data_IF_166647885401
#
_entry.id   IF_166647885401
#
_cell.length_a   1.000
_cell.length_b   1.000
_cell.length_c   1.000
_cell.angle_alpha   90.00
_cell.angle_beta   90.00
_cell.angle_gamma   90.00
#
_symmetry.space_group_name_H-M   'P 1'
#
loop_
_entity.id
_entity.type
_entity.pdbx_description
1 polymer ?
#
# COMPACT_ATOMS: atom_id res chain seq x y z
N UNK A 1 -7.25 53.61 16.17
CA UNK A 1 -7.71 52.87 14.89
C UNK A 1 -6.93 51.85 14.79
N UNK A 2 -7.11 50.17 15.71
CA UNK A 2 -6.48 49.54 15.70
C UNK A 2 -6.93 48.80 13.87
N UNK A 3 -6.00 48.50 13.35
CA UNK A 3 -6.09 48.10 11.61
C UNK A 3 -5.63 46.32 12.32
N UNK A 4 -7.08 45.61 12.33
CA UNK A 4 -7.07 43.72 12.00
C UNK A 4 -6.52 43.32 11.17
N UNK A 5 -5.05 43.07 10.55
CA UNK A 5 -4.21 42.29 9.85
C UNK A 5 -5.60 41.63 9.62
N UNK A 6 -6.68 41.23 8.55
CA UNK A 6 -7.23 40.30 8.15
C UNK A 6 -6.25 39.46 7.16
N UNK A 7 -5.54 38.39 7.91
CA UNK A 7 -4.50 37.51 7.01
C UNK A 7 -5.26 36.26 6.96
N UNK A 8 -6.22 35.98 5.55
CA UNK A 8 -6.56 34.66 5.08
C UNK A 8 -5.95 33.82 5.45
N UNK A 9 -6.55 32.43 6.33
CA UNK A 9 -5.99 31.82 6.95
C UNK A 9 -5.67 30.81 5.85
N UNK A 10 -4.50 29.77 5.55
CA UNK A 10 -3.88 29.15 4.44
C UNK A 10 -4.99 28.13 4.61
N UNK A 11 -6.05 27.54 3.85
CA UNK A 11 -6.48 25.76 4.23
C UNK A 11 -5.67 24.97 4.46
N UNK A 12 -6.35 24.33 5.07
CA UNK A 12 -5.68 23.39 5.63
C UNK A 12 -6.02 22.27 3.90
N UNK A 13 -4.32 21.67 3.47
CA UNK A 13 -4.52 20.50 2.35
C UNK A 13 -5.21 19.19 3.40
N UNK A 14 -5.84 18.46 2.22
CA UNK A 14 -6.05 16.82 2.65
C UNK A 14 -4.82 16.17 2.52
N UNK A 15 -4.09 15.12 3.33
CA UNK A 15 -3.11 14.25 2.91
C UNK A 15 -4.59 13.25 2.64
N UNK A 16 -4.20 13.03 1.41
CA UNK A 16 -4.79 11.39 1.02
C UNK A 16 -3.53 10.37 -0.11
N UNK A 17 -3.70 9.06 0.78
CA UNK A 17 -3.25 8.06 0.24
C UNK A 17 -3.95 6.94 -0.22
N UNK A 18 -3.85 6.20 -1.30
CA UNK A 18 -4.06 5.13 -1.79
C UNK A 18 -3.83 3.84 -0.67
N UNK A 19 -5.07 3.44 -0.62
CA UNK A 19 -4.68 1.84 0.33
C UNK A 19 -5.30 0.59 0.05
N UNK A 20 -3.54 -0.27 0.05
CA UNK A 20 -3.46 -1.21 -1.09
C UNK A 20 -3.31 -2.41 -0.20
N UNK A 21 -3.34 -3.40 -0.74
CA UNK A 21 -2.62 -4.60 -0.48
C UNK A 21 -1.71 -5.86 -1.47
N UNK A 22 -1.19 -6.42 -1.41
CA UNK A 22 -0.60 -7.27 -2.34
C UNK A 22 -1.35 -8.95 -2.66
N UNK A 23 -2.58 -8.62 -2.50
CA UNK A 23 -3.40 -9.44 -2.93
C UNK A 23 -4.75 -8.98 -3.77
N UNK A 24 -5.74 -9.56 -4.37
CA UNK A 24 -7.26 -9.16 -4.88
C UNK A 24 -8.31 -8.98 -3.90
N UNK A 25 -8.69 -9.36 -2.68
CA UNK A 25 -9.38 -9.18 -2.38
C UNK A 25 -9.01 -8.75 -0.47
N UNK A 26 -8.96 -7.13 -0.74
CA UNK A 26 -8.14 -6.29 0.25
C UNK A 26 -9.56 -6.57 1.28
N UNK A 27 -10.59 -5.06 0.59
CA UNK A 27 -11.15 -4.38 1.57
C UNK A 27 -13.14 -4.73 0.89
N UNK A 28 -13.26 -5.10 -0.30
CA UNK A 28 -14.32 -5.10 -1.18
C UNK A 28 -14.23 -6.84 -1.78
N UNK A 29 -14.03 -7.73 -0.58
CA UNK A 29 -14.38 -9.12 -0.89
C UNK A 29 -15.76 -9.19 -2.16
N UNK A 30 -15.24 -9.93 -3.18
CA UNK A 30 -15.74 -10.19 -4.56
C UNK A 30 -16.08 -9.19 -5.77
N UNK A 31 -15.55 -7.90 -5.15
CA UNK A 31 -15.44 -7.24 -6.36
C UNK A 31 -14.04 -7.57 -6.99
N UNK A 32 -12.90 -8.77 -7.06
CA UNK A 32 -12.27 -8.95 -8.04
C UNK A 32 -12.78 -9.60 -9.35
N UNK A 33 -14.18 -10.31 -9.09
CA UNK A 33 -14.87 -10.80 -9.81
C UNK A 33 -15.36 -9.94 -11.55
N UNK A 34 -15.72 -8.20 -11.02
CA UNK A 34 -15.92 -7.23 -11.22
C UNK A 34 -15.23 -6.81 -13.34
N UNK A 35 -15.61 -7.47 -14.07
CA UNK A 35 -15.26 -7.16 -15.31
C UNK A 35 -14.10 -5.79 -15.64
N UNK A 36 -14.40 -4.94 -14.74
CA UNK A 36 -12.68 -3.57 -15.07
C UNK A 36 -12.43 -4.20 -13.52
N UNK A 37 -12.42 -4.77 -12.63
CA UNK A 37 -10.91 -4.81 -11.53
C UNK A 37 -9.62 -5.62 -11.76
N UNK A 38 -8.75 -4.96 -11.81
CA UNK A 38 -7.49 -6.00 -12.17
C UNK A 38 -6.28 -6.24 -10.86
N UNK A 39 -7.45 -6.09 -9.71
CA UNK A 39 -6.79 -6.45 -8.52
C UNK A 39 -5.80 -7.94 -8.34
N UNK A 40 -6.67 -9.21 -9.58
CA UNK A 40 -6.05 -10.31 -9.64
C UNK A 40 -4.14 -9.99 -10.24
N UNK A 41 -4.51 -9.11 -11.13
CA UNK A 41 -2.43 -8.51 -11.43
C UNK A 41 -1.63 -8.48 -10.10
N UNK A 42 -2.01 -8.21 -8.88
CA UNK A 42 -0.82 -8.06 -7.91
C UNK A 42 -0.12 -8.97 -7.89
N UNK A 43 0.41 -10.10 -8.63
CA UNK A 43 1.41 -11.19 -8.91
C UNK A 43 2.37 -10.54 -10.49
N UNK A 44 1.75 -9.06 -10.70
CA UNK A 44 2.73 -8.65 -11.70
C UNK A 44 2.96 -7.03 -11.39
N UNK A 45 4.78 -7.47 -11.56
CA UNK A 45 5.04 -5.93 -11.05
C UNK A 45 4.59 -5.01 -11.92
N UNK A 46 4.31 -4.75 -13.64
CA UNK A 46 3.92 -3.61 -14.23
C UNK A 46 2.82 -3.11 -13.80
N UNK A 47 1.84 -3.83 -12.73
CA UNK A 47 0.83 -3.56 -12.13
C UNK A 47 1.01 -2.38 -11.45
N UNK A 48 1.75 -2.54 -10.10
CA UNK A 48 2.48 -1.52 -9.31
C UNK A 48 3.37 -0.66 -9.37
N UNK A 49 3.91 -0.75 -10.92
CA UNK A 49 4.45 0.58 -11.02
C UNK A 49 3.47 1.36 -11.82
N UNK A 50 2.39 0.71 -12.85
CA UNK A 50 1.65 1.64 -13.00
C UNK A 50 0.38 2.36 -12.25
N UNK A 51 0.22 1.98 -11.11
CA UNK A 51 -0.44 2.23 -9.91
C UNK A 51 0.51 3.07 -9.92
N UNK A 52 1.64 3.00 -9.32
CA UNK A 52 2.53 4.51 -8.44
C UNK A 52 2.04 5.62 -9.34
N UNK A 53 2.86 4.92 -10.85
CA UNK A 53 2.67 6.68 -11.83
C UNK A 53 1.29 7.22 -11.88
N UNK A 54 0.35 6.68 -12.11
CA UNK A 54 -0.69 6.95 -11.85
C UNK A 54 -1.21 7.79 -10.49
N UNK A 55 -0.83 7.26 -9.30
CA UNK A 55 -1.20 8.02 -8.30
C UNK A 55 -0.22 9.10 -8.04
N UNK A 56 1.16 8.98 -8.67
CA UNK A 56 1.82 10.28 -8.48
C UNK A 56 1.35 11.33 -9.24
N UNK A 57 1.10 10.94 -10.63
CA UNK A 57 0.80 11.95 -11.45
C UNK A 57 -0.72 12.65 -10.70
N UNK A 58 -1.87 11.42 -9.94
CA UNK A 58 -2.82 12.04 -9.42
C UNK A 58 -2.43 13.31 -7.93
N UNK A 59 -1.46 13.43 -7.66
CA UNK A 59 -1.19 13.83 -6.43
C UNK A 59 -1.39 13.46 -5.42
N UNK A 60 -1.06 12.11 -5.02
CA UNK A 60 -1.32 11.16 -3.94
C UNK A 60 -0.36 11.45 -3.35
N UNK A 61 -0.51 11.37 -1.97
CA UNK A 61 0.81 11.57 -0.95
C UNK A 61 1.41 10.00 -0.88
N UNK A 62 0.88 8.97 -0.73
CA UNK A 62 1.28 7.45 -0.31
C UNK A 62 0.76 6.71 -1.41
N UNK A 63 1.25 5.62 -1.12
CA UNK A 63 0.54 4.16 -0.94
C UNK A 63 1.26 3.59 0.08
N UNK A 64 -0.39 3.13 0.88
CA UNK A 64 0.16 3.04 1.68
C UNK A 64 -0.22 0.78 1.43
N UNK A 65 0.38 0.50 1.81
CA UNK A 65 0.64 -1.30 1.51
C UNK A 65 0.32 -1.91 3.04
N UNK A 66 -1.01 -2.74 3.20
CA UNK A 66 -0.79 -3.13 3.95
C UNK A 66 -0.98 -5.02 4.11
N UNK A 67 -0.54 -5.73 5.14
CA UNK A 67 0.17 -6.84 4.74
C UNK A 67 -0.44 -7.99 5.96
N UNK A 68 -0.64 -9.07 5.64
CA UNK A 68 -0.95 -10.47 6.99
C UNK A 68 0.05 -11.67 6.63
N UNK A 69 0.34 -11.75 7.82
CA UNK A 69 1.42 -13.36 7.40
C UNK A 69 0.27 -14.43 7.76
N UNK A 70 -0.78 -14.29 7.59
CA UNK A 70 -1.71 -15.81 8.05
C UNK A 70 -3.26 -15.50 7.39
N UNK A 71 -3.23 -16.46 7.19
CA UNK A 71 -4.82 -16.46 6.28
C UNK A 71 -6.07 -16.26 7.25
N UNK A 72 -7.18 -15.49 6.95
CA UNK A 72 -8.00 -15.48 7.70
C UNK A 72 -9.09 -17.26 7.87
N UNK A 73 -8.87 -18.00 8.74
CA UNK A 73 -9.46 -18.92 9.08
C UNK A 73 -10.47 -19.30 10.17
N UNK A 74 -10.42 -18.25 10.63
CA UNK A 74 -11.51 -18.46 12.50
C UNK A 74 -13.29 -18.76 11.46
N UNK A 75 -13.56 -17.93 10.50
CA UNK A 75 -14.68 -18.38 10.17
C UNK A 75 -15.01 -19.85 9.78
N UNK A 76 -15.68 -20.51 9.91
CA UNK A 76 -16.26 -21.81 9.31
C UNK A 76 -15.13 -23.14 10.35
N UNK A 77 -13.70 -22.20 10.77
CA UNK A 77 -12.83 -23.04 10.72
C UNK A 77 -12.15 -23.60 10.18
N UNK A 78 -12.11 -23.23 8.89
CA UNK A 78 -11.51 -23.37 7.33
C UNK A 78 -11.07 -21.91 7.10
N UNK A 79 -9.69 -22.29 6.24
CA UNK A 79 -9.33 -21.15 5.43
C UNK A 79 -9.78 -21.13 3.95
N UNK A 80 -10.84 -22.09 3.39
CA UNK A 80 -11.61 -22.11 2.13
C UNK A 80 -12.29 -20.85 2.04
N UNK A 81 -12.86 -20.24 3.02
CA UNK A 81 -13.55 -19.46 2.58
C UNK A 81 -13.19 -17.77 2.44
N UNK A 82 -11.91 -17.90 3.19
CA UNK A 82 -10.80 -16.83 2.25
C UNK A 82 -10.40 -16.93 1.29
N UNK A 83 -9.83 -18.30 0.57
CA UNK A 83 -9.80 -18.68 -0.75
C UNK A 83 -10.17 -18.43 -1.65
N UNK A 84 -11.69 -19.04 -1.37
CA UNK A 84 -12.58 -19.09 -2.34
C UNK A 84 -13.09 -17.23 -2.87
N UNK A 85 -13.17 -16.70 -1.33
CA UNK A 85 -13.69 -15.37 -1.68
C UNK A 85 -12.47 -14.54 -2.01
N UNK A 86 -11.24 -14.88 -2.19
CA UNK A 86 -10.09 -13.96 -2.59
C UNK A 86 -9.31 -12.93 -1.16
N UNK A 87 -10.32 -13.30 0.38
CA UNK A 87 -10.07 -12.25 1.38
C UNK A 87 -8.30 -12.23 1.73
N UNK A 88 -7.98 -11.26 1.29
CA UNK A 88 -6.33 -11.60 1.83
C UNK A 88 -5.87 -12.84 1.70
N UNK A 89 -5.73 -13.57 0.16
CA UNK A 89 -5.05 -14.55 0.52
C UNK A 89 -5.36 -14.89 -1.04
N UNK A 90 -4.18 -15.30 -2.06
CA UNK A 90 -2.77 -15.47 -1.48
C UNK A 90 -2.00 -13.65 -1.27
N UNK A 91 -1.87 -13.67 -0.52
CA UNK A 91 -0.89 -12.42 -0.22
C UNK A 91 0.84 -12.43 -0.54
N UNK A 92 1.08 -11.24 -0.99
CA UNK A 92 2.63 -11.28 -1.50
C UNK A 92 3.38 -10.38 -0.60
N UNK A 93 4.45 -10.66 -0.45
CA UNK A 93 5.50 -9.78 0.38
C UNK A 93 5.66 -8.56 0.15
N UNK A 94 5.17 -7.17 1.15
CA UNK A 94 4.35 -6.16 0.46
C UNK A 94 5.91 -5.45 0.29
N UNK A 95 7.17 -5.45 0.83
CA UNK A 95 8.55 -4.39 0.29
C UNK A 95 9.31 -5.01 -0.73
N UNK A 96 8.84 -6.04 -1.66
CA UNK A 96 9.76 -7.11 -3.19
C UNK A 96 9.26 -5.51 -4.00
N UNK A 97 7.95 -4.87 -3.99
CA UNK A 97 7.57 -3.93 -5.41
C UNK A 97 8.15 -2.31 -4.92
N UNK A 98 8.25 -1.83 -3.89
CA UNK A 98 8.57 -1.08 -3.18
C UNK A 98 9.90 -0.21 -3.98
N UNK A 99 11.05 -0.72 -4.39
CA UNK A 99 12.02 -0.56 -5.17
C UNK A 99 11.66 -0.37 -6.83
N UNK A 100 10.72 -0.78 -7.60
CA UNK A 100 10.26 -0.73 -8.94
C UNK A 100 9.41 0.39 -8.72
N UNK A 101 8.27 0.80 -7.68
CA UNK A 101 7.64 1.74 -7.84
C UNK A 101 8.60 3.49 -7.73
N UNK A 102 9.25 2.60 -6.95
CA UNK A 102 10.10 4.21 -6.32
C UNK A 102 10.93 4.31 -7.52
N UNK A 103 11.07 3.36 -8.59
CA UNK A 103 12.25 3.84 -9.86
C UNK A 103 11.75 4.66 -10.88
N UNK A 104 10.29 4.46 -10.96
CA UNK A 104 9.26 4.94 -11.52
C UNK A 104 8.76 6.61 -11.18
N UNK A 105 8.89 6.50 -9.85
CA UNK A 105 8.19 7.81 -9.43
C UNK A 105 9.31 9.25 -8.84
N UNK A 106 8.97 10.00 -8.19
CA UNK A 106 9.70 10.79 -7.93
C UNK A 106 9.40 11.90 -6.61
N UNK A 107 8.67 11.45 -6.02
CA UNK A 107 7.57 12.33 -4.64
C UNK A 107 6.62 11.44 -4.14
N UNK A 108 6.07 10.56 -4.67
CA UNK A 108 5.09 9.84 -3.94
C UNK A 108 6.08 9.02 -2.57
N UNK A 109 5.25 8.51 -1.54
CA UNK A 109 5.81 8.26 -0.74
C UNK A 109 4.85 6.67 -0.38
N UNK A 110 5.88 5.80 0.31
CA UNK A 110 5.19 4.44 0.39
C UNK A 110 5.12 3.71 1.94
N UNK A 111 3.95 3.46 2.50
CA UNK A 111 4.21 3.44 3.35
C UNK A 111 3.46 1.46 3.74
N UNK A 112 4.51 0.71 4.54
CA UNK A 112 4.69 -0.76 4.15
C UNK A 112 4.24 -1.38 5.50
N UNK A 113 3.41 -2.11 5.49
CA UNK A 113 2.92 -3.10 6.68
C UNK A 113 4.04 -4.09 7.13
N UNK A 114 4.47 -4.39 8.21
CA UNK A 114 5.55 -5.40 8.55
C UNK A 114 5.30 -5.40 10.03
N UNK A 115 5.37 -7.00 10.41
CA UNK A 115 5.28 -7.62 11.65
C UNK A 115 6.35 -7.45 12.85
N UNK A 116 6.26 -7.03 13.36
CA UNK A 116 7.65 -7.38 14.70
C UNK A 116 7.22 -8.73 15.43
N UNK A 117 6.27 -9.48 14.92
CA UNK A 117 5.79 -11.10 15.56
C UNK A 117 7.25 -11.98 15.22
N UNK A 118 7.35 -11.72 13.84
CA UNK A 118 8.01 -12.89 13.26
C UNK A 118 9.35 -12.14 12.96
N UNK A 119 9.23 -10.95 12.61
CA UNK A 119 10.80 -10.61 12.04
C UNK A 119 11.80 -9.88 13.50
N UNK A 120 12.94 -10.61 12.88
CA UNK A 120 14.08 -10.46 13.78
C UNK A 120 14.46 -8.75 13.61
N UNK A 121 14.42 -8.01 14.36
CA UNK A 121 14.66 -6.37 14.72
C UNK A 121 16.03 -5.99 13.57
N UNK A 122 17.30 -6.87 13.49
CA UNK A 122 18.43 -6.39 13.07
C UNK A 122 18.08 -6.19 11.64
N UNK A 123 17.20 -7.41 10.69
CA UNK A 123 17.34 -7.70 9.25
C UNK A 123 16.38 -6.91 9.49
N UNK A 124 15.10 -6.52 9.88
CA UNK A 124 14.42 -5.76 9.55
C UNK A 124 15.28 -4.15 9.08
N UNK A 125 15.46 -3.86 10.22
CA UNK A 125 16.24 -2.67 10.50
C UNK A 125 17.41 -2.53 9.28
N UNK A 126 17.34 -3.45 8.66
CA UNK A 126 18.76 -3.65 7.39
C UNK A 126 17.53 -3.13 6.12
N UNK A 127 16.63 -4.25 6.38
CA UNK A 127 15.68 -3.96 4.99
C UNK A 127 14.99 -2.72 4.77
N UNK A 128 14.79 -2.19 5.95
CA UNK A 128 13.81 -0.82 5.86
C UNK A 128 14.95 0.40 5.05
N UNK A 129 16.22 0.48 5.94
CA UNK A 129 16.98 1.40 5.75
C UNK A 129 17.47 1.10 4.10
N UNK A 130 17.76 -0.03 3.35
CA UNK A 130 17.99 -0.50 2.40
C UNK A 130 16.73 0.09 1.20
N UNK A 131 15.62 0.11 1.65
CA UNK A 131 14.31 0.87 0.93
C UNK A 131 14.65 2.26 0.85
N UNK A 132 14.76 2.61 2.17
CA UNK A 132 14.91 4.17 2.40
C UNK A 132 15.73 4.74 1.85
N UNK A 133 17.45 4.42 1.66
CA UNK A 133 18.28 4.62 0.52
C UNK A 133 17.63 5.12 -0.81
N UNK A 134 17.09 3.63 -1.49
CA UNK A 134 16.70 3.67 -2.80
C UNK A 134 15.51 4.35 -2.74
N UNK A 135 14.35 4.28 -2.16
CA UNK A 135 13.38 5.45 -2.59
C UNK A 135 13.95 7.27 -2.27
N UNK A 136 14.89 7.07 -1.87
CA UNK A 136 15.49 8.48 -1.24
C UNK A 136 15.04 9.16 -0.67
N UNK A 137 14.68 8.68 0.97
CA UNK A 137 13.93 8.91 1.94
C UNK A 137 12.39 9.39 1.76
N UNK A 138 11.97 8.19 0.69
CA UNK A 138 9.72 7.99 -0.18
C UNK A 138 9.82 7.11 1.08
#
# INVERSE_FOLDING_TARGET
MSSQNGGTQAKKRLIVNAFVEMCSGHQSPGLWRHPDDQSWKFTDIDHWVELAKLLEKAEFHGIFIADVLGGYDVYKQSLDPAIISGAQWPVNEPLAVVSAMAAATQSIGFGVTVSTTYEQPYHLARRLSTVDHLTKGR
#
